data_IF_451942777317
#
_entry.id   IF_451942777317
#
_cell.length_a   1.000
_cell.length_b   1.000
_cell.length_c   1.000
_cell.angle_alpha   90.00
_cell.angle_beta   90.00
_cell.angle_gamma   90.00
#
_symmetry.space_group_name_H-M   'P 1'
#
loop_
_entity.id
_entity.type
_entity.pdbx_description
1 polymer ?
#
# COMPACT_ATOMS: atom_id res chain seq x y z
N UNK A 1 21.08 14.14 11.92
CA UNK A 1 20.20 12.87 12.21
C UNK A 1 20.33 11.82 13.47
N UNK A 2 19.23 11.96 14.22
CA UNK A 2 19.42 10.89 15.16
C UNK A 2 19.34 9.70 14.92
N UNK A 3 19.81 8.92 15.47
CA UNK A 3 20.37 7.26 15.12
C UNK A 3 19.55 6.96 15.80
N UNK A 4 19.02 5.59 15.62
CA UNK A 4 18.07 4.52 16.41
C UNK A 4 19.01 4.61 17.88
N UNK A 5 18.57 5.23 19.13
CA UNK A 5 18.82 4.50 20.63
C UNK A 5 19.39 2.79 20.03
N UNK A 6 19.91 2.80 21.03
CA UNK A 6 21.10 1.39 21.39
C UNK A 6 19.52 0.49 21.58
N UNK A 7 18.99 0.72 22.67
CA UNK A 7 17.57 0.10 22.91
C UNK A 7 16.65 -0.01 22.20
N UNK A 8 15.95 0.73 21.08
CA UNK A 8 15.16 0.63 20.18
C UNK A 8 16.10 -0.66 19.17
N UNK A 9 17.35 -0.52 18.51
CA UNK A 9 18.16 -1.46 18.19
C UNK A 9 18.19 -3.10 18.43
N UNK A 10 18.32 -2.91 20.28
CA UNK A 10 17.98 -4.43 20.53
C UNK A 10 16.60 -4.63 20.30
N UNK A 11 15.67 -4.47 20.76
CA UNK A 11 14.09 -4.48 20.63
C UNK A 11 13.99 -5.19 19.24
N UNK A 12 14.24 -4.41 18.42
CA UNK A 12 14.13 -4.53 16.50
C UNK A 12 14.53 -6.06 16.63
N UNK A 13 15.68 -5.74 16.85
CA UNK A 13 16.69 -7.21 16.39
C UNK A 13 16.09 -8.60 17.17
N UNK A 14 15.32 -8.21 18.39
CA UNK A 14 14.80 -9.57 19.03
C UNK A 14 13.90 -9.45 18.47
N UNK A 15 13.07 -9.14 18.11
CA UNK A 15 12.22 -9.29 17.06
C UNK A 15 11.84 -9.87 15.92
N UNK A 16 13.16 -9.18 15.07
CA UNK A 16 13.54 -10.45 14.29
C UNK A 16 13.98 -11.25 13.99
N UNK A 17 14.75 -11.43 14.65
CA UNK A 17 15.11 -12.82 15.34
C UNK A 17 13.79 -13.71 15.49
N UNK A 18 13.11 -13.50 16.32
CA UNK A 18 11.89 -14.46 16.85
C UNK A 18 11.21 -14.77 15.06
N UNK A 19 11.07 -13.83 14.48
CA UNK A 19 10.74 -13.73 13.10
C UNK A 19 11.62 -15.37 12.38
N UNK A 20 12.67 -15.30 12.52
CA UNK A 20 13.52 -16.23 11.98
C UNK A 20 13.40 -17.44 12.84
N UNK A 21 13.40 -17.29 14.46
CA UNK A 21 13.33 -18.71 15.35
C UNK A 21 11.67 -19.02 15.18
N UNK A 22 10.64 -18.50 14.70
CA UNK A 22 9.45 -19.15 14.37
C UNK A 22 9.41 -19.75 13.06
N UNK A 23 9.98 -19.07 12.34
CA UNK A 23 10.41 -20.03 11.11
C UNK A 23 11.48 -21.61 11.02
N UNK A 24 12.17 -21.18 11.70
CA UNK A 24 13.05 -22.45 12.22
C UNK A 24 12.32 -23.49 12.56
N UNK A 25 11.01 -23.31 13.75
CA UNK A 25 10.28 -24.14 14.03
C UNK A 25 9.50 -25.01 13.32
N UNK A 26 8.57 -23.92 12.32
CA UNK A 26 8.03 -24.75 11.27
C UNK A 26 8.06 -25.49 10.36
N UNK A 27 9.71 -25.24 10.50
CA UNK A 27 10.40 -26.20 9.36
C UNK A 27 10.88 -26.02 7.98
N UNK A 28 10.66 -24.51 7.66
CA UNK A 28 10.58 -24.40 6.80
C UNK A 28 12.00 -23.71 6.21
N UNK A 29 13.02 -24.15 5.88
CA UNK A 29 14.60 -23.88 5.86
C UNK A 29 14.72 -23.36 4.93
N UNK A 30 14.11 -23.00 3.64
CA UNK A 30 14.93 -23.06 2.36
C UNK A 30 14.68 -21.47 2.04
N UNK A 31 15.62 -21.14 0.90
CA UNK A 31 15.98 -19.86 0.45
C UNK A 31 14.42 -19.34 0.15
N UNK A 32 13.52 -20.20 -0.42
CA UNK A 32 12.58 -20.03 -1.04
C UNK A 32 11.68 -19.73 -0.17
N UNK A 33 11.38 -20.14 0.96
CA UNK A 33 10.23 -19.82 2.18
C UNK A 33 10.73 -18.32 2.72
N UNK A 34 12.20 -17.97 2.52
CA UNK A 34 12.19 -16.18 2.68
C UNK A 34 12.35 -15.67 1.62
N UNK A 35 12.15 -15.77 0.43
CA UNK A 35 11.87 -14.92 -0.78
C UNK A 35 10.46 -14.45 -0.79
N UNK A 36 9.57 -14.93 0.25
CA UNK A 36 8.13 -14.94 0.54
C UNK A 36 7.63 -13.43 1.31
N UNK A 37 8.73 -12.84 1.72
CA UNK A 37 8.90 -11.96 2.67
C UNK A 37 9.14 -10.67 1.20
N UNK A 38 8.26 -9.81 1.67
CA UNK A 38 8.29 -8.48 1.06
C UNK A 38 8.88 -7.83 2.29
N UNK A 39 9.57 -6.63 2.39
CA UNK A 39 10.08 -5.85 3.39
C UNK A 39 8.60 -5.38 3.88
N UNK A 40 7.75 -4.81 3.43
CA UNK A 40 6.56 -4.32 3.52
C UNK A 40 5.68 -5.25 4.74
N UNK A 41 5.85 -6.47 4.20
CA UNK A 41 5.06 -7.81 5.13
C UNK A 41 5.90 -7.96 6.48
N UNK A 42 7.43 -8.09 6.29
CA UNK A 42 8.01 -8.02 7.54
C UNK A 42 8.16 -7.04 8.44
N UNK A 43 7.96 -5.98 8.43
CA UNK A 43 7.29 -4.49 9.03
C UNK A 43 6.30 -4.79 9.51
N UNK A 44 5.34 -5.50 8.91
CA UNK A 44 3.88 -5.60 9.82
C UNK A 44 4.20 -7.02 11.00
N UNK A 45 4.68 -7.79 10.47
CA UNK A 45 4.94 -8.53 11.58
C UNK A 45 6.03 -8.37 12.65
N UNK A 46 7.17 -6.93 12.09
CA UNK A 46 7.54 -6.48 13.43
C UNK A 46 6.78 -5.45 13.99
N UNK A 47 5.69 -4.94 13.55
CA UNK A 47 4.70 -4.08 14.78
C UNK A 47 3.65 -4.81 15.27
N UNK A 48 3.24 -6.03 14.58
CA UNK A 48 2.63 -7.19 15.34
C UNK A 48 3.03 -7.87 16.69
N UNK A 49 4.26 -7.92 16.65
CA UNK A 49 5.71 -8.56 17.78
C UNK A 49 5.34 -7.47 18.83
N UNK A 50 6.03 -6.23 18.85
CA UNK A 50 5.98 -4.96 19.43
C UNK A 50 4.89 -4.52 20.13
N UNK A 51 4.03 -4.82 19.54
CA UNK A 51 2.77 -4.45 19.94
C UNK A 51 2.39 -5.54 20.76
N UNK A 52 2.24 -6.71 20.36
CA UNK A 52 1.72 -7.94 21.48
C UNK A 52 2.80 -7.94 22.88
N UNK A 53 3.92 -7.83 22.37
CA UNK A 53 4.65 -7.81 23.44
C UNK A 53 5.01 -6.65 24.87
N UNK A 54 4.01 -5.39 24.70
CA UNK A 54 4.34 -4.23 24.71
C UNK A 54 5.61 -3.41 24.55
N UNK A 55 6.28 -3.26 23.85
CA UNK A 55 7.62 -2.85 23.51
C UNK A 55 6.73 -2.13 22.25
N UNK A 56 5.99 -1.63 21.93
CA UNK A 56 5.81 -0.58 20.82
C UNK A 56 6.01 0.97 21.06
N UNK A 57 5.62 1.06 22.07
CA UNK A 57 5.99 2.82 22.90
C UNK A 57 7.78 2.94 23.02
N UNK A 58 8.34 2.05 23.16
CA UNK A 58 9.55 2.07 23.27
C UNK A 58 10.50 2.07 21.79
N UNK A 59 9.62 2.14 20.91
CA UNK A 59 10.52 2.05 19.38
C UNK A 59 9.84 3.14 18.70
N UNK A 60 10.47 3.86 18.32
CA UNK A 60 10.10 5.20 17.49
C UNK A 60 9.21 4.55 15.99
N UNK A 61 8.38 4.84 16.29
CA UNK A 61 7.72 4.82 14.79
C UNK A 61 6.29 5.63 14.28
N UNK A 62 5.92 5.47 13.05
CA UNK A 62 4.42 6.15 12.82
C UNK A 62 3.73 6.01 11.95
N UNK A 63 2.64 6.27 11.43
CA UNK A 63 1.93 5.67 10.42
C UNK A 63 2.26 6.50 8.67
N UNK A 64 3.22 5.41 7.74
CA UNK A 64 3.52 6.11 6.72
C UNK A 64 3.70 5.16 5.46
N UNK A 65 3.04 5.56 4.53
CA UNK A 65 3.26 4.88 3.16
C UNK A 65 2.74 3.72 2.91
N UNK A 66 2.99 2.79 3.90
CA UNK A 66 2.08 1.32 3.75
C UNK A 66 1.94 1.18 5.12
N UNK A 67 1.71 2.04 6.44
CA UNK A 67 0.96 1.82 7.49
C UNK A 67 1.94 2.52 8.53
N UNK A 68 1.91 1.82 9.31
CA UNK A 68 2.88 1.58 10.53
C UNK A 68 4.52 1.51 9.97
N UNK A 69 5.09 2.26 9.84
CA UNK A 69 6.84 2.27 10.24
C UNK A 69 7.88 2.92 11.08
N UNK A 70 8.59 2.22 11.49
CA UNK A 70 9.60 2.28 11.99
C UNK A 70 11.02 2.77 11.16
N UNK A 71 11.21 3.97 11.52
CA UNK A 71 12.38 5.03 10.75
C UNK A 71 13.37 4.27 11.03
N UNK A 72 14.28 5.08 9.71
CA UNK A 72 16.14 4.96 9.71
C UNK A 72 16.47 3.25 10.48
N UNK A 73 16.02 2.06 9.78
CA UNK A 73 15.69 0.31 10.45
C UNK A 73 16.13 -0.28 9.23
N UNK A 74 16.55 0.08 8.07
CA UNK A 74 16.98 -0.46 6.85
C UNK A 74 18.29 -1.38 6.97
N UNK A 75 19.25 -1.07 8.11
CA UNK A 75 20.54 -1.56 8.34
C UNK A 75 19.47 -3.29 9.27
N UNK A 76 18.90 -3.22 10.30
CA UNK A 76 18.25 -4.05 10.86
C UNK A 76 16.91 -4.66 10.59
N UNK A 77 16.33 -4.12 10.02
CA UNK A 77 15.09 -4.89 9.26
C UNK A 77 15.46 -5.22 7.86
N UNK A 78 15.60 -5.83 7.44
CA UNK A 78 14.88 -6.33 5.88
C UNK A 78 15.21 -7.68 5.53
N UNK A 79 14.79 -8.41 4.72
CA UNK A 79 15.17 -9.81 3.77
C UNK A 79 16.52 -10.12 4.03
N UNK A 80 17.10 -9.51 3.62
CA UNK A 80 18.79 -9.42 4.14
C UNK A 80 19.33 -10.39 5.67
N UNK A 81 18.66 -9.27 6.33
CA UNK A 81 18.74 -9.10 8.02
C UNK A 81 18.05 -10.57 8.36
N UNK A 82 16.76 -10.47 7.73
CA UNK A 82 16.31 -11.59 8.68
C UNK A 82 16.62 -13.02 8.27
N UNK A 83 17.68 -13.16 6.98
CA UNK A 83 18.58 -14.26 5.78
C UNK A 83 19.96 -14.27 6.91
N UNK A 84 20.06 -13.32 7.46
CA UNK A 84 21.28 -13.12 8.62
C UNK A 84 20.91 -13.93 10.11
N UNK A 85 20.04 -13.30 10.38
CA UNK A 85 19.32 -14.01 11.87
C UNK A 85 19.23 -15.52 11.71
N UNK A 86 18.25 -16.06 10.59
CA UNK A 86 18.07 -17.38 10.13
C UNK A 86 19.71 -18.05 9.75
N UNK A 87 20.28 -17.44 9.49
CA UNK A 87 21.53 -18.09 9.31
C UNK A 87 22.18 -18.42 10.44
N UNK A 88 22.23 -17.59 11.45
CA UNK A 88 23.14 -17.14 13.05
C UNK A 88 22.06 -18.09 13.82
N UNK A 89 20.79 -18.56 13.50
CA UNK A 89 20.01 -19.24 14.62
C UNK A 89 20.27 -20.83 14.01
N UNK A 90 19.93 -20.89 12.73
CA UNK A 90 20.20 -22.64 12.08
C UNK A 90 21.40 -23.23 12.72
N UNK A 91 22.60 -22.53 12.90
CA UNK A 91 23.66 -23.13 13.48
C UNK A 91 24.61 -23.90 11.99
N UNK A 92 26.07 -24.00 12.39
CA UNK A 92 26.69 -24.58 11.25
C UNK A 92 26.52 -26.20 10.29
N UNK A 93 25.58 -25.46 9.18
CA UNK A 93 25.01 -26.75 8.07
C UNK A 93 26.27 -27.30 7.66
N UNK A 94 27.04 -28.41 8.39
CA UNK A 94 27.78 -29.16 8.41
C UNK A 94 27.15 -30.40 7.65
N UNK A 95 27.56 -30.38 6.17
CA UNK A 95 26.92 -31.62 5.20
C UNK A 95 27.30 -33.22 5.85
N UNK A 96 28.37 -32.93 6.57
CA UNK A 96 28.79 -34.40 7.21
C UNK A 96 27.74 -35.06 7.88
N UNK A 97 26.60 -34.10 8.51
CA UNK A 97 25.91 -35.07 9.59
C UNK A 97 24.54 -36.41 9.31
N UNK A 98 25.54 -36.62 7.84
CA UNK A 98 24.60 -38.15 8.10
C UNK A 98 25.35 -39.50 9.20
N UNK A 99 24.91 -39.33 10.13
CA UNK A 99 24.36 -40.14 10.99
C UNK A 99 24.86 -39.89 12.72
N UNK A 100 23.85 -39.94 13.22
CA UNK A 100 23.04 -40.21 14.25
C UNK A 100 22.28 -38.82 14.86
N UNK A 101 21.37 -39.31 15.79
CA UNK A 101 20.45 -38.69 16.54
C UNK A 101 19.83 -37.49 16.50
N UNK A 102 18.46 -37.67 16.62
CA UNK A 102 17.01 -36.47 16.64
C UNK A 102 17.56 -35.64 18.03
N UNK A 103 18.74 -35.01 17.35
CA UNK A 103 19.40 -33.66 18.49
C UNK A 103 19.20 -32.35 17.47
N UNK A 104 17.73 -31.96 17.04
CA UNK A 104 17.64 -30.23 17.01
C UNK A 104 18.62 -29.46 17.72
N UNK A 105 19.50 -28.81 16.89
CA UNK A 105 20.55 -28.01 17.56
C UNK A 105 19.54 -27.12 18.71
N UNK A 106 19.93 -27.55 20.36
CA UNK A 106 19.69 -26.46 21.10
C UNK A 106 20.07 -24.83 20.67
N UNK A 107 19.13 -24.26 20.07
CA UNK A 107 19.35 -22.56 19.91
C UNK A 107 18.51 -22.33 21.16
N UNK A 108 20.27 -21.20 21.48
CA UNK A 108 20.19 -20.50 22.56
C UNK A 108 20.09 -19.13 22.30
N UNK A 109 18.76 -18.78 22.65
CA UNK A 109 18.20 -17.38 22.30
C UNK A 109 17.65 -17.08 23.48
N UNK A 110 17.71 -15.28 23.80
CA UNK A 110 17.18 -14.76 24.74
C UNK A 110 15.47 -15.08 25.34
N UNK A 111 15.04 -15.00 26.64
CA UNK A 111 13.30 -15.26 26.59
C UNK A 111 13.17 -14.25 25.90
N UNK A 112 13.80 -13.03 25.35
CA UNK A 112 12.38 -12.45 24.59
C UNK A 112 12.81 -12.46 23.31
N UNK A 113 13.43 -12.94 22.33
CA UNK A 113 13.03 -13.54 21.67
C UNK A 113 12.75 -14.64 21.38
N UNK A 114 12.55 -15.75 22.63
CA UNK A 114 11.27 -16.51 22.08
C UNK A 114 10.16 -16.17 22.52
N UNK A 115 9.50 -15.24 23.59
CA UNK A 115 8.24 -14.42 23.66
C UNK A 115 8.10 -13.81 21.97
N UNK A 116 8.61 -13.25 21.21
CA UNK A 116 8.56 -12.89 20.25
C UNK A 116 8.25 -14.06 19.05
N UNK A 117 8.85 -15.27 18.99
CA UNK A 117 8.54 -16.47 18.16
C UNK A 117 7.26 -17.18 18.69
N UNK A 118 7.20 -17.10 20.15
CA UNK A 118 6.05 -17.89 20.44
C UNK A 118 4.73 -17.11 19.92
N UNK A 119 4.78 -15.78 20.05
CA UNK A 119 3.86 -14.93 19.06
C UNK A 119 3.35 -15.29 18.00
N UNK A 120 4.51 -15.24 17.24
CA UNK A 120 4.42 -15.59 15.82
C UNK A 120 4.14 -16.76 15.17
N UNK A 121 4.27 -17.57 15.55
CA UNK A 121 3.76 -19.05 15.86
C UNK A 121 2.60 -19.42 16.19
N UNK A 122 1.71 -18.87 17.19
CA UNK A 122 0.60 -19.33 18.07
C UNK A 122 -0.41 -18.27 17.87
N UNK A 123 0.03 -17.17 17.26
CA UNK A 123 -1.41 -16.08 18.00
C UNK A 123 -1.19 -15.38 16.22
N UNK A 124 -0.39 -15.47 15.40
CA UNK A 124 -0.29 -14.53 14.34
C UNK A 124 -0.16 -15.20 13.60
N UNK A 125 -0.03 -16.71 13.81
CA UNK A 125 0.34 -17.48 12.33
C UNK A 125 0.96 -17.02 10.85
N UNK A 126 2.39 -16.73 11.50
CA UNK A 126 3.09 -16.74 10.01
C UNK A 126 3.35 -17.29 8.81
N UNK A 127 2.52 -18.46 9.21
CA UNK A 127 2.96 -19.29 8.40
C UNK A 127 1.58 -19.42 7.20
N UNK A 128 0.50 -18.96 7.46
CA UNK A 128 -0.49 -18.57 6.82
C UNK A 128 -0.34 -16.89 5.86
N UNK A 129 -0.04 -16.05 6.93
CA UNK A 129 -0.04 -14.79 6.44
C UNK A 129 1.14 -14.53 5.55
N UNK A 130 2.19 -14.84 5.39
CA UNK A 130 3.01 -14.91 4.62
C UNK A 130 3.34 -15.08 3.04
N UNK A 131 1.99 -15.90 2.71
CA UNK A 131 1.68 -16.25 1.68
C UNK A 131 0.40 -15.86 1.06
N UNK A 132 -0.28 -14.71 1.92
CA UNK A 132 -1.33 -14.01 1.19
C UNK A 132 -1.35 -12.80 0.38
N UNK A 133 -1.47 -12.62 -0.42
CA UNK A 133 -1.47 -11.29 -1.50
C UNK A 133 -1.07 -10.25 -0.35
N UNK A 134 -0.04 -9.83 -1.11
CA UNK A 134 0.12 -8.35 -0.08
C UNK A 134 -0.91 -7.28 -0.16
N UNK A 135 -1.61 -6.58 -0.89
CA UNK A 135 -2.56 -6.15 -1.09
C UNK A 135 -4.15 -6.43 -0.49
N UNK A 136 -4.05 -7.80 0.36
CA UNK A 136 -5.32 -7.78 0.62
C UNK A 136 -4.50 -8.12 2.38
N UNK A 137 -3.24 -8.45 2.97
CA UNK A 137 -2.30 -8.61 3.51
C UNK A 137 -2.82 -6.97 4.60
N UNK A 138 -2.95 -5.95 3.61
CA UNK A 138 -2.37 -4.64 4.14
C UNK A 138 -4.19 -4.12 4.21
N UNK A 139 -4.76 -4.58 3.84
CA UNK A 139 -6.69 -4.07 4.19
C UNK A 139 -7.27 -4.91 5.38
N UNK A 140 -6.15 -6.23 5.65
CA UNK A 140 -6.50 -6.67 6.86
C UNK A 140 -6.02 -5.75 8.14
N UNK A 141 -4.52 -5.61 8.00
CA UNK A 141 -4.03 -5.01 8.79
C UNK A 141 -4.34 -3.25 8.67
N UNK A 142 -5.04 -2.68 7.83
CA UNK A 142 -5.65 -1.18 8.21
C UNK A 142 -6.61 -1.77 9.09
N UNK A 143 -7.65 -2.87 8.98
CA UNK A 143 -8.74 -2.78 9.69
C UNK A 143 -8.50 -2.79 11.28
N UNK A 144 -7.40 -3.84 11.24
CA UNK A 144 -7.13 -3.92 12.79
C UNK A 144 -6.30 -2.80 13.55
N UNK A 145 -5.47 -2.76 12.85
CA UNK A 145 -4.23 -1.75 13.32
C UNK A 145 -3.99 -0.18 13.09
N UNK A 146 -5.20 0.27 11.97
CA UNK A 146 -4.97 1.93 11.61
C UNK A 146 -5.39 2.61 12.70
N UNK A 147 -5.24 3.72 12.49
CA UNK A 147 -5.05 5.33 13.83
C UNK A 147 -6.76 5.20 13.14
N UNK A 148 -7.29 5.11 14.11
CA UNK A 148 -8.77 5.20 13.75
C UNK A 148 -9.19 6.68 12.78
N UNK A 149 -8.57 7.72 12.90
CA UNK A 149 -8.59 9.06 12.43
C UNK A 149 -7.80 9.12 10.73
N UNK A 150 -7.70 7.69 10.78
CA UNK A 150 -6.59 7.68 8.85
C UNK A 150 -7.16 6.36 8.24
N UNK A 151 -8.18 5.16 9.46
CA UNK A 151 -7.96 3.94 8.55
C UNK A 151 -8.59 3.93 7.43
N UNK A 152 -9.90 4.52 7.32
CA UNK A 152 -10.57 4.70 6.09
C UNK A 152 -10.09 5.19 4.77
N UNK A 153 -9.12 6.16 5.13
CA UNK A 153 -7.88 6.72 4.19
C UNK A 153 -6.94 5.65 3.75
N UNK A 154 -6.48 4.97 4.42
CA UNK A 154 -5.54 3.79 4.24
C UNK A 154 -6.16 2.73 3.44
N UNK A 155 -7.44 3.03 4.03
CA UNK A 155 -8.52 1.47 3.14
C UNK A 155 -8.49 1.66 1.64
N UNK A 156 -9.20 3.31 1.63
CA UNK A 156 -9.32 3.63 0.20
C UNK A 156 -8.33 3.92 -0.70
N UNK A 157 -6.96 4.19 -0.31
CA UNK A 157 -6.01 3.86 -1.01
C UNK A 157 -5.55 2.86 -1.17
N UNK A 158 -4.93 1.87 -0.82
CA UNK A 158 -5.09 0.34 -0.91
C UNK A 158 -5.97 -0.05 -2.07
N UNK A 159 -7.30 0.08 -1.85
CA UNK A 159 -8.41 -0.11 -3.04
C UNK A 159 -8.27 0.24 -3.79
N UNK A 160 -7.90 1.42 -4.16
CA UNK A 160 -7.20 1.97 -5.53
C UNK A 160 -6.35 1.92 -6.19
N UNK A 161 -5.05 0.99 -5.24
CA UNK A 161 -4.32 0.62 -5.31
C UNK A 161 -4.42 -1.06 -6.13
N UNK A 162 -5.14 -1.33 -5.62
CA UNK A 162 -5.69 -3.12 -5.78
C UNK A 162 -6.37 -2.68 -6.83
N UNK A 163 -7.33 -1.78 -7.28
CA UNK A 163 -7.85 -1.73 -8.80
C UNK A 163 -6.72 -1.68 -9.96
N UNK A 164 -5.91 -0.48 -9.91
CA UNK A 164 -4.98 0.00 -10.88
C UNK A 164 -4.45 -1.09 -11.24
N UNK A 165 -3.93 -2.02 -9.76
CA UNK A 165 -3.06 -3.73 -10.01
C UNK A 165 -3.95 -4.91 -11.40
N UNK A 166 -5.46 -4.37 -10.92
CA UNK A 166 -6.24 -5.29 -11.76
C UNK A 166 -6.31 -4.83 -12.99
N UNK A 167 -6.47 -3.48 -13.42
CA UNK A 167 -6.76 -3.02 -14.33
C UNK A 167 -5.35 -3.14 -15.07
N UNK A 168 -4.44 -3.45 -14.95
CA UNK A 168 -2.82 -3.67 -15.01
C UNK A 168 -2.69 -5.41 -16.14
N UNK A 169 -3.18 -5.73 -15.29
CA UNK A 169 -3.22 -7.34 -14.90
C UNK A 169 -4.34 -7.53 -16.32
N UNK A 170 -5.72 -7.19 -16.48
CA UNK A 170 -6.53 -6.60 -17.39
C UNK A 170 -5.88 -6.39 -18.75
N UNK A 171 -5.47 -5.34 -18.98
CA UNK A 171 -4.80 -4.92 -20.35
C UNK A 171 -3.84 -5.96 -20.83
N UNK A 172 -3.04 -6.32 -19.67
CA UNK A 172 -1.75 -7.22 -20.61
C UNK A 172 -2.79 -8.73 -20.42
N UNK A 173 -4.09 -9.07 -20.04
CA UNK A 173 -4.45 -10.04 -20.73
C UNK A 173 -4.78 -9.99 -22.23
N UNK A 174 -5.59 -8.63 -22.27
CA UNK A 174 -5.72 -8.23 -23.63
C UNK A 174 -4.88 -8.51 -24.65
N UNK A 175 -3.67 -7.60 -24.64
CA UNK A 175 -2.44 -7.24 -25.55
C UNK A 175 -1.96 -9.09 -25.38
N UNK A 176 -1.49 -9.82 -24.60
CA UNK A 176 -1.24 -11.27 -24.55
C UNK A 176 -2.02 -12.46 -25.48
N UNK A 177 -3.70 -12.22 -25.05
CA UNK A 177 -4.52 -13.12 -25.87
C UNK A 177 -4.06 -12.36 -27.57
N UNK A 178 -4.39 -11.55 -28.13
CA UNK A 178 -4.05 -10.63 -29.02
C UNK A 178 -2.80 -11.84 -29.94
N UNK A 179 -1.64 -11.42 -29.15
CA UNK A 179 -0.41 -11.88 -29.77
C UNK A 179 -0.46 -13.10 -29.97
N UNK A 180 -1.29 -14.34 -28.89
CA UNK A 180 -1.33 -15.94 -29.22
C UNK A 180 -2.39 -16.15 -30.14
N UNK A 181 -3.11 -15.43 -31.08
CA UNK A 181 -4.05 -16.33 -31.63
C UNK A 181 -5.32 -16.18 -30.81
N UNK A 182 -6.55 -16.24 -31.50
CA UNK A 182 -8.00 -16.35 -31.16
C UNK A 182 -7.65 -18.18 -30.56
N UNK A 183 -8.07 -18.56 -29.48
CA UNK A 183 -8.14 -19.83 -29.00
C UNK A 183 -10.05 -19.74 -28.77
N UNK A 184 -10.47 -21.61 -28.82
CA UNK A 184 -11.65 -21.54 -29.00
C UNK A 184 -12.25 -21.27 -27.50
N UNK A 185 -12.25 -20.69 -26.45
CA UNK A 185 -12.37 -20.14 -25.44
C UNK A 185 -12.73 -18.39 -25.60
N UNK A 186 -12.40 -17.83 -26.40
CA UNK A 186 -12.82 -16.65 -27.09
C UNK A 186 -13.69 -16.25 -27.88
N UNK A 187 -14.37 -17.40 -28.54
CA UNK A 187 -15.83 -17.81 -29.17
C UNK A 187 -17.08 -17.74 -28.00
N UNK A 188 -17.17 -16.24 -27.61
CA UNK A 188 -18.70 -16.21 -26.51
C UNK A 188 -18.07 -15.11 -25.79
N UNK A 189 -16.82 -14.62 -25.57
CA UNK A 189 -16.36 -13.44 -24.12
C UNK A 189 -16.18 -12.52 -25.43
N UNK A 190 -17.19 -11.72 -25.27
CA UNK A 190 -17.07 -10.43 -25.49
C UNK A 190 -16.16 -9.98 -24.55
N UNK A 191 -15.05 -9.58 -24.85
CA UNK A 191 -13.87 -8.66 -23.86
C UNK A 191 -14.27 -6.98 -23.70
N UNK A 192 -15.18 -6.92 -22.94
CA UNK A 192 -15.08 -4.93 -22.70
C UNK A 192 -13.84 -5.32 -21.87
N UNK A 193 -12.89 -4.62 -22.62
CA UNK A 193 -11.66 -3.64 -21.83
C UNK A 193 -11.92 -3.12 -20.66
N UNK A 194 -13.05 -2.39 -20.56
CA UNK A 194 -13.57 -2.13 -19.76
C UNK A 194 -14.68 -1.13 -19.20
N UNK A 195 -15.73 -2.08 -19.10
CA UNK A 195 -17.34 -2.04 -19.53
C UNK A 195 -17.57 -0.78 -18.63
N UNK A 196 -18.03 0.47 -18.53
CA UNK A 196 -18.77 1.78 -18.26
C UNK A 196 -18.81 1.40 -16.71
N UNK A 197 -19.12 0.71 -16.35
CA UNK A 197 -19.28 -0.14 -14.18
C UNK A 197 -17.68 0.28 -13.80
N UNK A 198 -16.35 0.79 -14.77
CA UNK A 198 -14.97 0.18 -14.07
C UNK A 198 -14.44 1.68 -14.11
N UNK A 199 -14.55 2.83 -15.03
CA UNK A 199 -14.12 4.19 -14.93
C UNK A 199 -15.03 4.50 -13.88
N UNK A 200 -16.65 3.91 -13.47
CA UNK A 200 -17.11 4.72 -12.14
C UNK A 200 -16.80 3.75 -11.00
N UNK A 201 -16.29 2.80 -10.44
CA UNK A 201 -15.49 1.99 -9.80
C UNK A 201 -14.34 3.21 -9.57
N UNK A 202 -13.42 3.77 -10.48
CA UNK A 202 -12.15 4.25 -10.19
C UNK A 202 -12.64 6.08 -9.48
N UNK A 203 -13.65 6.24 -10.20
CA UNK A 203 -13.81 7.31 -9.93
C UNK A 203 -14.44 7.76 -8.23
N UNK A 204 -15.34 6.39 -8.07
CA UNK A 204 -15.69 6.21 -6.71
C UNK A 204 -14.84 6.03 -5.51
N UNK A 205 -14.22 5.54 -5.84
CA UNK A 205 -12.70 5.19 -5.27
C UNK A 205 -11.89 6.42 -5.08
N UNK A 206 -11.39 7.35 -5.42
CA UNK A 206 -11.05 8.77 -5.91
C UNK A 206 -11.60 9.21 -4.89
N UNK A 207 -13.19 9.70 -5.29
CA UNK A 207 -14.26 10.47 -4.66
C UNK A 207 -13.86 10.13 -3.08
N UNK A 208 -14.25 8.78 -2.59
CA UNK A 208 -13.66 8.11 -1.23
C UNK A 208 -12.32 8.91 -0.99
N UNK A 209 -11.52 9.12 -1.27
CA UNK A 209 -9.78 9.65 -1.32
C UNK A 209 -10.04 10.86 -0.96
N UNK A 210 -10.92 11.62 -1.72
CA UNK A 210 -11.28 13.26 -1.38
C UNK A 210 -11.62 13.78 0.01
N UNK A 211 -13.02 12.40 0.08
CA UNK A 211 -13.94 13.06 1.10
C UNK A 211 -12.93 12.47 2.45
N UNK A 212 -12.19 11.49 2.53
CA UNK A 212 -11.29 11.07 3.71
C UNK A 212 -10.39 11.85 4.02
N UNK A 213 -9.73 12.47 3.04
CA UNK A 213 -8.39 13.99 3.00
C UNK A 213 -9.31 14.81 3.28
N UNK A 214 -9.80 15.05 3.15
CA UNK A 214 -10.88 16.48 3.27
C UNK A 214 -11.65 16.19 4.93
N UNK A 215 -11.53 15.40 5.58
CA UNK A 215 -11.63 15.39 6.96
C UNK A 215 -10.81 16.11 8.09
N UNK A 216 -9.45 15.77 7.37
CA UNK A 216 -8.16 16.56 8.02
C UNK A 216 -7.96 17.92 7.74
N UNK A 217 -7.75 19.02 8.53
CA UNK A 217 -7.14 20.33 7.80
C UNK A 217 -5.62 20.33 7.38
N UNK A 218 -4.90 19.54 7.12
CA UNK A 218 -3.97 19.64 7.27
C UNK A 218 -3.98 18.68 5.56
N UNK A 219 -4.50 17.45 5.59
CA UNK A 219 -4.58 16.82 4.30
C UNK A 219 -5.72 17.65 3.68
N UNK A 220 -6.39 18.34 3.85
CA UNK A 220 -7.44 18.99 2.84
C UNK A 220 -6.36 20.55 2.20
N UNK A 221 -5.58 20.91 3.07
CA UNK A 221 -4.61 21.70 2.33
C UNK A 221 -3.91 20.90 0.99
N UNK A 222 -3.70 19.73 0.92
CA UNK A 222 -2.97 19.11 0.18
C UNK A 222 -4.07 18.45 -1.30
N UNK A 223 -5.13 18.21 -1.07
CA UNK A 223 -6.49 18.17 -2.36
C UNK A 223 -6.31 18.83 -3.04
N UNK A 224 -6.22 20.38 -3.59
CA UNK A 224 -6.14 20.51 -5.17
C UNK A 224 -5.02 20.72 -5.95
N UNK A 225 -3.64 20.23 -5.08
CA UNK A 225 -2.69 19.14 -5.54
C UNK A 225 -3.13 17.77 -6.16
N UNK A 226 -3.62 17.29 -5.43
CA UNK A 226 -3.51 15.58 -5.31
C UNK A 226 -4.56 15.54 -6.81
N UNK A 227 -6.37 16.17 -6.81
CA UNK A 227 -6.87 16.34 -7.69
C UNK A 227 -6.78 16.60 -8.98
N UNK A 228 -5.03 17.51 -9.35
CA UNK A 228 -4.90 17.15 -10.34
C UNK A 228 -4.12 16.13 -11.24
N UNK A 229 -3.81 14.94 -9.89
CA UNK A 229 -3.38 13.69 -10.15
C UNK A 229 -4.83 12.96 -10.54
N UNK A 230 -5.32 13.16 -9.72
CA UNK A 230 -7.03 12.00 -9.81
C UNK A 230 -7.21 12.29 -10.75
N UNK A 231 -7.71 13.58 -11.40
CA UNK A 231 -8.48 13.96 -12.35
C UNK A 231 -7.72 13.59 -13.67
N UNK A 232 -6.52 13.39 -14.12
CA UNK A 232 -6.14 12.96 -15.21
C UNK A 232 -5.92 11.38 -14.87
N UNK A 233 -5.64 10.43 -14.12
CA UNK A 233 -5.86 9.24 -14.12
C UNK A 233 -7.41 9.20 -14.33
N UNK A 234 -8.67 9.87 -13.72
CA UNK A 234 -10.01 9.43 -14.22
C UNK A 234 -10.01 9.48 -15.57
N UNK A 235 -9.50 10.98 -16.06
CA UNK A 235 -9.27 10.96 -17.44
C UNK A 235 -8.73 9.83 -18.36
N UNK A 236 -7.60 9.37 -17.56
CA UNK A 236 -6.91 8.30 -18.60
C UNK A 236 -7.78 7.14 -18.89
N UNK A 237 -8.62 6.79 -17.81
CA UNK A 237 -9.44 5.38 -17.07
C UNK A 237 -10.55 5.71 -18.14
N UNK A 238 -11.20 6.74 -18.26
CA UNK A 238 -12.17 7.03 -18.93
C UNK A 238 -12.18 6.96 -20.39
N UNK A 239 -11.00 7.33 -21.03
CA UNK A 239 -10.38 7.07 -22.58
C UNK A 239 -10.12 5.99 -22.64
N UNK A 240 -9.42 4.99 -21.75
CA UNK A 240 -8.95 3.70 -21.80
C UNK A 240 -10.49 2.32 -21.64
N UNK A 241 -11.57 3.51 -21.16
CA UNK A 241 -13.26 2.64 -21.22
C UNK A 241 -14.03 2.81 -22.36
N UNK A 242 -13.37 4.02 -23.15
CA UNK A 242 -13.94 3.95 -24.29
C UNK A 242 -13.45 3.49 -25.69
N UNK A 243 -12.02 3.10 -25.29
CA UNK A 243 -11.02 2.50 -26.52
C UNK A 243 -11.71 1.11 -27.27
N UNK A 244 -11.58 1.42 -28.56
CA UNK A 244 -11.40 -0.53 -28.88
C UNK A 244 -10.33 -1.32 -28.40
N UNK A 245 -10.91 -2.40 -28.85
CA UNK A 245 -9.72 -3.53 -27.84
C UNK A 245 -8.89 -3.52 -28.54
N UNK A 246 -8.84 -3.29 -30.08
CA UNK A 246 -7.86 -3.52 -30.73
C UNK A 246 -7.01 -2.20 -31.07
N UNK A 247 -7.09 -1.28 -30.64
CA UNK A 247 -6.37 -0.02 -30.30
C UNK A 247 -5.32 -0.24 -29.27
N UNK A 248 -6.07 -1.02 -28.17
CA UNK A 248 -5.09 -1.21 -26.65
C UNK A 248 -3.83 -1.56 -27.50
N UNK A 249 -2.41 -1.46 -26.77
CA UNK A 249 -1.35 -1.92 -26.95
C UNK A 249 -0.42 -1.88 -25.79
N UNK A 250 0.68 -2.26 -25.54
CA UNK A 250 1.44 -2.21 -24.38
C UNK A 250 1.90 -0.88 -24.18
N UNK A 251 1.82 0.57 -25.33
CA UNK A 251 1.70 1.97 -24.48
C UNK A 251 0.94 1.93 -23.83
N UNK A 252 -0.14 1.82 -23.28
CA UNK A 252 -1.09 1.45 -22.61
C UNK A 252 -1.07 1.25 -20.95
N UNK A 253 -0.62 -0.17 -21.08
CA UNK A 253 -0.16 -1.15 -20.36
C UNK A 253 0.97 -0.32 -19.53
N UNK A 254 2.11 0.17 -19.81
CA UNK A 254 3.07 1.29 -19.55
C UNK A 254 2.40 2.81 -18.57
N UNK A 255 1.52 3.35 -19.78
CA UNK A 255 0.88 4.55 -18.77
C UNK A 255 0.00 4.10 -17.67
N UNK A 256 -0.63 2.31 -17.53
CA UNK A 256 -1.25 2.16 -16.04
C UNK A 256 -0.36 1.94 -15.20
N UNK A 257 0.75 1.67 -15.67
CA UNK A 257 1.86 1.30 -14.65
C UNK A 257 2.50 2.76 -14.47
N UNK A 258 2.59 3.66 -15.22
CA UNK A 258 3.29 5.13 -14.52
C UNK A 258 2.09 5.68 -13.80
N UNK A 259 0.88 5.20 -13.95
CA UNK A 259 0.02 6.36 -12.83
C UNK A 259 -0.03 5.40 -11.79
N UNK A 260 0.01 3.90 -11.39
CA UNK A 260 0.65 3.07 -10.07
C UNK A 260 1.53 3.31 -9.39
N UNK A 261 2.78 3.93 -10.09
CA UNK A 261 3.92 4.04 -9.74
C UNK A 261 3.71 5.43 -8.99
N UNK A 262 2.95 7.01 -10.13
CA UNK A 262 3.34 8.05 -9.18
C UNK A 262 2.23 8.17 -8.61
N UNK A 263 1.23 7.30 -8.20
CA UNK A 263 -0.07 7.29 -7.32
C UNK A 263 1.06 7.13 -5.82
N UNK A 264 1.72 5.74 -5.92
CA UNK A 264 2.15 5.67 -4.63
C UNK A 264 3.60 6.21 -4.30
N UNK A 265 4.18 6.50 -5.30
CA UNK A 265 5.74 7.32 -4.68
C UNK A 265 5.87 8.88 -5.16
N UNK A 266 4.47 9.06 -5.28
CA UNK A 266 4.30 10.78 -5.60
C UNK A 266 3.20 11.16 -4.92
N UNK A 267 1.50 11.01 -5.07
CA UNK A 267 0.65 11.27 -4.99
C UNK A 267 0.67 11.27 -3.49
N UNK A 268 0.40 10.11 -3.27
CA UNK A 268 0.25 9.24 -1.50
C UNK A 268 0.89 9.68 -0.87
N UNK A 269 2.20 10.07 -1.20
CA UNK A 269 3.59 9.96 -0.45
C UNK A 269 2.85 11.28 0.23
N UNK A 270 2.73 12.20 -0.11
CA UNK A 270 2.49 13.93 0.54
C UNK A 270 1.36 13.46 1.70
N UNK A 271 0.27 13.20 1.27
CA UNK A 271 -0.74 12.72 2.79
C UNK A 271 0.24 12.00 3.84
N UNK A 272 0.79 10.61 3.23
CA UNK A 272 1.28 9.66 4.25
C UNK A 272 2.74 10.49 5.03
N UNK A 273 3.36 11.71 4.41
CA UNK A 273 3.88 12.47 5.61
C UNK A 273 3.49 13.36 6.18
N UNK A 274 2.45 14.00 6.02
CA UNK A 274 1.63 14.54 7.12
C UNK A 274 1.17 13.69 8.41
N UNK A 275 0.30 12.63 7.63
CA UNK A 275 -0.21 11.54 8.76
C UNK A 275 0.98 11.23 9.40
N UNK A 276 2.25 10.70 8.77
CA UNK A 276 3.69 10.06 9.60
C UNK A 276 3.72 11.42 10.68
N UNK A 277 4.23 12.19 10.84
CA UNK A 277 4.16 13.48 11.34
C UNK A 277 3.32 13.57 13.07
N UNK A 278 1.70 13.49 12.43
CA UNK A 278 1.17 13.66 13.34
C UNK A 278 0.66 12.40 14.40
N UNK A 279 1.26 11.29 13.68
CA UNK A 279 0.68 9.74 14.36
C UNK A 279 2.54 9.34 14.89
N UNK A 280 3.77 10.50 14.77
CA UNK A 280 4.84 9.95 14.90
C UNK A 280 4.68 9.88 16.80
N UNK A 281 5.63 8.36 16.88
CA UNK A 281 5.69 8.07 18.45
C UNK A 281 6.70 7.58 19.15
N UNK A 282 7.25 6.67 20.33
CA UNK A 282 8.40 6.65 20.42
C UNK A 282 9.47 8.02 21.17
N UNK A 283 10.96 7.19 21.37
CA UNK A 283 12.16 7.79 22.05
C UNK A 283 12.00 8.85 21.18
N UNK A 284 12.30 9.18 19.81
CA UNK A 284 13.02 10.01 19.00
C UNK A 284 11.67 10.90 17.78
N UNK A 285 10.34 10.39 18.34
CA UNK A 285 8.84 11.46 18.06
C UNK A 285 9.48 12.50 16.71
N UNK A 286 9.83 13.63 17.99
CA UNK A 286 10.20 14.73 17.70
C UNK A 286 11.10 15.23 16.68
N UNK A 287 12.18 14.48 16.31
CA UNK A 287 12.75 14.16 15.51
C UNK A 287 12.12 13.66 14.04
N UNK A 288 11.65 12.69 14.27
CA UNK A 288 10.60 11.81 13.39
C UNK A 288 9.59 12.67 12.51
N UNK A 289 8.82 13.62 13.50
CA UNK A 289 8.18 14.77 13.02
C UNK A 289 8.90 15.96 12.30
N UNK A 290 9.81 16.55 12.38
CA UNK A 290 10.48 17.37 11.56
C UNK A 290 11.13 16.93 10.30
N UNK A 291 11.72 15.83 10.60
CA UNK A 291 12.01 14.97 9.37
C UNK A 291 11.17 14.97 8.03
N UNK A 292 9.81 14.67 8.85
CA UNK A 292 8.84 13.88 7.99
C UNK A 292 7.97 15.54 7.31
N UNK A 293 8.13 16.44 8.11
CA UNK A 293 7.53 17.82 7.36
C UNK A 293 8.91 18.28 6.65
N UNK A 294 10.34 18.34 6.94
CA UNK A 294 11.08 18.68 5.95
C UNK A 294 11.04 18.07 4.52
N UNK A 295 10.71 16.75 4.50
CA UNK A 295 10.55 16.19 3.27
C UNK A 295 9.51 16.34 3.03
N UNK A 296 8.47 16.58 3.26
CA UNK A 296 6.98 17.14 2.44
C UNK A 296 7.03 18.64 1.56
N UNK A 297 8.28 19.11 2.08
CA UNK A 297 8.37 20.44 1.54
C UNK A 297 8.77 20.36 0.35
N UNK A 298 9.74 19.51 0.68
CA UNK A 298 10.75 19.43 -0.56
C UNK A 298 10.13 18.19 -1.56
N UNK A 299 9.11 17.88 -1.46
CA UNK A 299 8.70 16.70 -2.27
C UNK A 299 7.26 17.50 -3.09
N UNK A 300 6.68 18.74 -2.55
CA UNK A 300 5.53 19.37 -3.28
C UNK A 300 6.52 19.96 -4.40
N UNK A 301 7.71 20.37 -3.92
CA UNK A 301 8.39 20.96 -5.19
C UNK A 301 8.87 20.03 -6.49
N UNK A 302 8.71 19.33 -6.05
CA UNK A 302 8.97 17.63 -6.69
C UNK A 302 7.96 17.29 -7.99
N UNK A 303 6.95 17.40 -6.69
CA UNK A 303 5.51 16.81 -7.56
C UNK A 303 4.92 17.13 -8.60
N UNK A 304 5.31 19.08 -8.91
CA UNK A 304 4.69 19.65 -10.26
C UNK A 304 5.29 18.82 -11.22
N UNK A 305 6.26 19.47 -11.28
CA UNK A 305 7.29 18.94 -12.51
C UNK A 305 7.29 17.53 -12.85
N UNK A 306 6.71 16.52 -11.97
CA UNK A 306 6.53 15.04 -12.44
C UNK A 306 4.98 14.78 -12.90
N UNK A 307 4.32 15.78 -12.46
CA UNK A 307 3.01 15.74 -12.82
C UNK A 307 3.17 16.17 -14.67
N UNK A 308 3.49 16.99 -14.81
CA UNK A 308 3.33 17.57 -15.73
C UNK A 308 4.32 16.64 -16.70
N UNK A 309 5.11 16.13 -16.82
CA UNK A 309 5.77 14.82 -17.09
C UNK A 309 4.91 13.64 -17.51
N UNK A 310 3.81 13.12 -16.32
CA UNK A 310 3.04 12.47 -16.35
C UNK A 310 2.20 12.92 -17.05
N UNK A 311 1.51 13.98 -17.38
CA UNK A 311 0.63 14.35 -18.20
C UNK A 311 0.92 14.58 -19.61
N UNK A 312 2.01 14.48 -20.05
CA UNK A 312 2.99 14.71 -21.61
C UNK A 312 2.44 13.30 -21.83
N UNK A 313 3.38 12.57 -21.03
CA UNK A 313 3.30 11.03 -21.39
C UNK A 313 1.63 10.34 -21.66
N UNK A 314 0.73 11.22 -20.76
CA UNK A 314 -0.68 10.50 -20.83
C UNK A 314 -1.25 11.01 -22.11
N UNK A 315 -1.16 11.68 -22.61
CA UNK A 315 -1.56 12.93 -24.17
C UNK A 315 -0.38 12.21 -25.26
N UNK A 316 0.74 11.65 -24.95
CA UNK A 316 1.27 10.93 -25.84
C UNK A 316 0.82 9.38 -26.79
N UNK A 317 0.04 8.96 -25.30
CA UNK A 317 -0.32 7.91 -25.35
C UNK A 317 -1.72 7.63 -25.48
N UNK A 318 -2.39 8.89 -26.23
CA UNK A 318 -3.82 9.50 -26.55
C UNK A 318 -4.53 9.02 -25.24
N UNK A 319 -4.74 9.10 -24.17
CA UNK A 319 -5.20 9.16 -22.93
C UNK A 319 -6.08 10.17 -22.42
N UNK A 320 -6.26 11.31 -23.14
CA UNK A 320 -6.74 12.62 -23.16
C UNK A 320 -8.33 12.48 -23.42
N UNK A 321 -9.41 12.46 -22.89
CA UNK A 321 -10.60 12.47 -23.07
C UNK A 321 -10.96 13.06 -23.93
N UNK A 322 -12.02 13.58 -24.58
CA UNK A 322 -12.68 14.48 -25.68
C UNK A 322 -13.93 14.90 -25.31
N UNK A 323 -14.30 16.20 -25.60
CA UNK A 323 -15.73 16.27 -24.75
C UNK A 323 -16.67 15.62 -25.21
N UNK A 324 -15.84 14.97 -26.32
CA UNK A 324 -17.54 13.66 -26.47
C UNK A 324 -17.56 12.75 -25.61
N UNK A 325 -16.39 12.21 -24.96
CA UNK A 325 -15.65 11.45 -23.93
C UNK A 325 -16.53 11.26 -22.66
N UNK A 326 -17.16 12.29 -22.21
CA UNK A 326 -17.70 12.57 -20.92
C UNK A 326 -19.34 12.00 -21.20
N UNK A 327 -19.91 11.44 -20.22
CA UNK A 327 -20.96 11.10 -20.65
C UNK A 327 -22.16 12.21 -20.76
N UNK A 328 -22.76 12.59 -21.91
CA UNK A 328 -23.64 13.58 -22.07
C UNK A 328 -24.14 13.42 -20.04
N UNK A 329 -24.33 14.71 -19.58
CA UNK A 329 -25.24 15.21 -18.53
C UNK A 329 -26.78 15.09 -19.36
N UNK A 330 -27.35 13.93 -19.00
CA UNK A 330 -28.77 13.70 -18.95
C UNK A 330 -29.39 14.65 -18.37
N UNK A 331 -30.26 15.34 -18.60
CA UNK A 331 -30.81 16.17 -17.90
C UNK A 331 -31.66 16.10 -16.53
N UNK A 332 -31.01 15.22 -15.85
CA UNK A 332 -31.78 14.88 -14.01
C UNK A 332 -30.94 16.17 -13.41
N UNK A 333 -30.55 17.08 -13.75
CA UNK A 333 -30.21 18.32 -12.88
C UNK A 333 -31.37 19.46 -12.19
N UNK A 334 -32.69 18.37 -12.48
CA UNK A 334 -33.44 18.38 -11.96
C UNK A 334 -33.21 18.11 -9.97
N UNK A 335 -32.63 17.39 -9.86
CA UNK A 335 -32.27 16.92 -8.75
C UNK A 335 -31.46 17.66 -7.38
N UNK A 336 -30.42 18.33 -7.98
CA UNK A 336 -29.84 19.57 -7.28
C UNK A 336 -30.11 20.57 -6.57
N UNK A 337 -31.14 21.22 -7.35
CA UNK A 337 -31.64 22.65 -7.38
C UNK A 337 -33.07 21.94 -6.66
N UNK A 338 -33.95 21.26 -6.96
CA UNK A 338 -34.82 20.46 -5.98
C UNK A 338 -34.35 20.27 -4.19
N UNK A 339 -32.96 19.20 -4.60
CA UNK A 339 -32.20 18.67 -2.70
C UNK A 339 -32.23 19.86 -2.08
N UNK A 340 -31.44 21.02 -3.17
CA UNK A 340 -31.14 22.44 -2.26
C UNK A 340 -32.23 23.35 -1.73
N UNK A 341 -33.00 23.51 -2.70
CA UNK A 341 -34.83 23.93 -2.00
C UNK A 341 -35.19 23.46 -1.05
N UNK A 342 -35.29 21.88 -1.36
CA UNK A 342 -36.02 21.13 0.27
C UNK A 342 -34.89 21.28 1.21
N UNK A 343 -33.75 21.21 1.52
CA UNK A 343 -32.99 21.85 2.53
C UNK A 343 -32.78 23.30 2.90
N UNK A 344 -33.13 23.82 1.88
CA UNK A 344 -33.48 25.66 2.42
C UNK A 344 -34.94 25.92 3.14
N UNK A 345 -35.85 25.10 2.54
CA UNK A 345 -37.30 25.31 3.51
C UNK A 345 -36.88 24.71 4.41
N UNK A 346 -36.61 23.14 4.49
CA UNK A 346 -36.63 23.03 5.93
C UNK A 346 -36.04 23.91 7.10
N UNK A 347 -34.82 24.39 6.79
CA UNK A 347 -33.76 25.20 7.50
C UNK A 347 -34.95 26.60 8.42
N UNK A 348 -36.10 26.65 7.19
CA UNK A 348 -36.81 27.89 7.46
C UNK A 348 -37.86 27.77 8.22
N UNK A 349 -38.22 26.66 8.14
CA UNK A 349 -39.40 25.97 9.48
C UNK A 349 -38.80 25.30 10.83
N UNK A 350 -37.72 24.98 10.52
CA UNK A 350 -36.93 24.92 12.31
C UNK A 350 -36.97 26.38 13.00
N UNK A 351 -37.00 27.24 12.84
CA UNK A 351 -36.46 29.11 12.72
C UNK A 351 -37.88 29.70 13.29
N UNK A 352 -38.78 29.20 12.67
CA UNK A 352 -40.31 29.51 13.40
C UNK A 352 -41.14 29.00 14.61
#
# INVERSE_FOLDING_TARGET
MAELTEREREILSDALDGVALALLRTGDADRESLSKFTETKLEKFIYYGLKDQGDLPDVTHSWYLAGAKTDDVDDIIGVDQLQASFNRLSGPTNKDQSKFADTQPEIHVSDHVRDYAEFYENDLDIEELRYQRGGQFLLEFYEEEAVDDYKDLYLACQNLRNELNQQKGRLWKIIDNRNQGPTLADFGQNADVMGPDRYEQIADLVSELHLEMSKDDDLRELLPQFRQFTDLLEDACLALGKMEVERIDESHLQMIHRFNEFFYHQAWKLPALVISSKTATGPRRDDLRVKHLQKLSEKESEYERKLGQLKTATADASLIPTERDYPSVNSDTESVDEFVRAYLEEENLAKE
#
